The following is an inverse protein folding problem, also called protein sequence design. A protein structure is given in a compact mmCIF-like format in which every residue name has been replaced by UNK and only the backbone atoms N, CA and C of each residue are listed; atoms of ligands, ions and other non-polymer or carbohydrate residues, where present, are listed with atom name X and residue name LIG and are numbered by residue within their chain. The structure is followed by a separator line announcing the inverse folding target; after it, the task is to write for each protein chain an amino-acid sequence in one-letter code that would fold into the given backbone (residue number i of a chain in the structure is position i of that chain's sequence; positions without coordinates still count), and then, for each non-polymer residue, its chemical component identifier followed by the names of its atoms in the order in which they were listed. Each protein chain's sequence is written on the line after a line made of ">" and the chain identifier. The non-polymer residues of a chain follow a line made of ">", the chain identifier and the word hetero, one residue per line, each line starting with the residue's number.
data_IF_493077516078
#
_entry.id   IF_493077516078
#
_cell.length_a   1.000
_cell.length_b   1.000
_cell.length_c   1.000
_cell.angle_alpha   90.00
_cell.angle_beta   90.00
_cell.angle_gamma   90.00
#
_symmetry.space_group_name_H-M   'P 1'
#
loop_
_entity.id
_entity.type
_entity.pdbx_description
1 polymer ?
#
# COMPACT_ATOMS: atom_id res chain seq x y z
N UNK A 1 13.70 19.54 1.63
CA UNK A 1 11.63 19.67 1.54
C UNK A 1 11.96 18.40 2.74
N UNK A 2 11.07 18.90 3.91
CA UNK A 2 10.19 17.44 4.82
C UNK A 2 9.51 17.45 3.82
N UNK A 3 8.87 15.87 3.59
CA UNK A 3 8.18 15.62 3.16
C UNK A 3 6.57 15.65 3.67
N UNK A 4 5.66 15.30 3.59
CA UNK A 4 4.54 15.84 4.17
C UNK A 4 4.36 13.97 4.09
N UNK A 5 3.69 13.75 5.81
CA UNK A 5 3.47 12.95 6.22
C UNK A 5 1.56 12.50 6.60
N UNK A 6 1.22 11.46 6.53
CA UNK A 6 -0.37 11.44 7.08
C UNK A 6 -0.14 9.73 8.06
N UNK A 7 -1.02 10.19 9.12
CA UNK A 7 -1.14 9.20 9.96
C UNK A 7 -2.06 8.10 9.53
N UNK A 8 -1.46 6.74 9.42
CA UNK A 8 -2.05 5.26 8.91
C UNK A 8 -2.49 4.98 10.09
N UNK A 9 -3.50 4.04 10.73
CA UNK A 9 -4.15 3.61 11.70
C UNK A 9 -4.50 1.89 10.82
N UNK A 10 -3.89 1.43 11.47
CA UNK A 10 -4.45 -0.14 11.60
C UNK A 10 -4.37 -1.08 12.97
N UNK A 11 -5.35 -1.57 12.79
CA UNK A 11 -6.56 -2.05 14.12
C UNK A 11 -5.32 -0.81 15.56
N UNK A 12 -6.15 -0.02 15.39
CA UNK A 12 -5.79 0.95 16.44
C UNK A 12 -4.16 1.34 16.43
N UNK A 13 -3.21 0.63 15.83
CA UNK A 13 -1.67 1.14 15.75
C UNK A 13 -1.36 2.04 14.09
N UNK A 14 -0.68 3.35 15.15
CA UNK A 14 -0.54 4.32 14.49
C UNK A 14 1.37 4.22 13.33
N UNK A 15 1.07 5.20 12.26
CA UNK A 15 2.38 4.98 11.41
C UNK A 15 1.91 6.20 10.63
N UNK A 16 3.51 6.55 10.65
CA UNK A 16 4.01 7.86 10.25
C UNK A 16 3.99 7.67 8.01
N UNK A 17 3.26 7.79 7.54
CA UNK A 17 3.23 7.20 5.70
C UNK A 17 3.93 8.93 4.97
N UNK A 18 4.47 8.98 4.32
CA UNK A 18 4.35 9.59 3.21
C UNK A 18 3.05 10.11 2.25
N UNK A 19 2.52 11.46 2.18
CA UNK A 19 1.23 11.56 1.08
C UNK A 19 1.17 11.02 0.16
N UNK A 20 2.39 10.96 -0.79
CA UNK A 20 2.43 9.88 -1.98
C UNK A 20 2.03 8.77 -1.86
N UNK A 21 2.22 8.60 -0.74
CA UNK A 21 1.81 6.71 -0.40
C UNK A 21 0.05 6.29 -0.81
N UNK A 22 -0.03 7.79 -0.09
CA UNK A 22 -1.84 7.26 0.10
C UNK A 22 -2.80 6.53 -1.02
N UNK A 23 -2.77 6.89 -2.34
CA UNK A 23 -3.57 6.25 -3.21
C UNK A 23 -3.09 5.13 -3.42
N UNK A 24 -2.10 4.79 -3.41
CA UNK A 24 -1.42 3.22 -3.61
C UNK A 24 -2.04 2.68 -2.61
N UNK A 25 -1.70 3.10 -0.72
CA UNK A 25 -2.48 1.96 0.31
C UNK A 25 -4.04 2.11 -0.03
N UNK A 26 -4.39 2.91 -0.13
CA UNK A 26 -6.14 2.94 -0.52
C UNK A 26 -6.41 2.07 -1.27
N UNK A 27 -5.71 2.23 -2.49
CA UNK A 27 -6.62 1.48 -3.35
C UNK A 27 -6.44 -0.47 -3.13
N UNK A 28 -4.90 -0.33 -3.09
CA UNK A 28 -4.93 -1.98 -2.68
C UNK A 28 -5.58 -2.83 -1.78
N UNK A 29 -5.61 -1.86 -0.69
CA UNK A 29 -6.52 -2.27 0.57
C UNK A 29 -8.06 -2.48 -0.24
N UNK A 30 -8.10 -1.37 -0.68
CA UNK A 30 -9.97 -1.75 -1.34
C UNK A 30 -10.37 -2.90 -1.81
N UNK A 31 -9.18 -3.50 -2.76
CA UNK A 31 -8.66 -4.75 -3.31
C UNK A 31 -9.15 -6.32 -2.20
N UNK A 32 -8.51 -6.31 -1.59
CA UNK A 32 -8.57 -7.27 -0.39
C UNK A 32 -10.13 -7.69 -0.34
N UNK A 33 -10.35 -9.18 -0.43
CA UNK A 33 -11.68 -9.40 -0.06
C UNK A 33 -11.80 -11.03 1.06
N UNK A 34 -12.55 -11.07 1.66
CA UNK A 34 -12.72 -12.37 2.65
C UNK A 34 -12.43 -13.19 1.87
N UNK A 35 -11.35 -14.06 2.51
CA UNK A 35 -10.70 -15.44 2.47
C UNK A 35 -9.93 -14.70 1.47
N UNK A 36 -9.70 -14.05 0.55
CA UNK A 36 -8.20 -13.51 0.06
C UNK A 36 -6.99 -13.47 0.43
N UNK A 37 -5.73 -13.27 -0.29
CA UNK A 37 -4.07 -13.05 -0.08
C UNK A 37 -3.94 -11.83 0.95
N UNK A 38 -3.41 -11.91 1.73
CA UNK A 38 -3.61 -11.02 2.73
C UNK A 38 -2.60 -9.81 1.78
N UNK A 39 -2.25 -8.61 1.95
CA UNK A 39 -1.00 -7.47 1.17
C UNK A 39 -0.39 -7.16 2.40
N UNK A 40 1.41 -7.67 2.04
CA UNK A 40 2.11 -7.29 3.38
C UNK A 40 2.83 -5.86 2.78
N UNK A 41 2.16 -4.66 3.52
CA UNK A 41 2.50 -3.26 3.31
C UNK A 41 3.78 -3.55 3.87
N UNK A 42 4.85 -2.54 2.89
CA UNK A 42 6.18 -2.38 3.64
C UNK A 42 5.83 -0.32 3.51
N UNK A 43 6.23 0.25 4.77
CA UNK A 43 6.71 1.49 4.96
C UNK A 43 7.75 1.90 5.79
N UNK A 44 8.21 2.84 4.82
CA UNK A 44 9.51 3.21 5.98
C UNK A 44 9.73 3.43 7.20
N UNK A 45 10.82 2.54 7.64
CA UNK A 45 10.99 2.64 9.15
C UNK A 45 10.29 1.76 10.13
N UNK A 46 9.74 0.60 9.26
CA UNK A 46 8.63 0.29 10.01
C UNK A 46 8.58 -0.93 9.50
N UNK A 47 8.25 -2.10 10.60
CA UNK A 47 8.47 -3.51 10.34
C UNK A 47 6.87 -3.72 9.18
N UNK A 48 7.21 -5.18 8.36
CA UNK A 48 6.49 -5.44 7.37
C UNK A 48 4.95 -5.57 8.05
N UNK A 49 4.09 -4.69 7.29
CA UNK A 49 2.64 -5.27 7.81
C UNK A 49 1.86 -5.84 7.40
N UNK A 50 1.05 -6.69 8.07
CA UNK A 50 0.38 -7.47 6.90
C UNK A 50 -1.30 -7.00 7.25
N UNK A 51 -1.66 -7.10 5.90
CA UNK A 51 -2.81 -6.09 5.74
C UNK A 51 -4.19 -7.40 5.10
N UNK A 52 -5.38 -7.13 6.06
CA UNK A 52 -6.30 -8.39 5.83
C UNK A 52 -7.30 -7.52 5.38
N UNK A 53 -8.42 -8.11 4.43
CA UNK A 53 -9.53 -7.32 4.44
C UNK A 53 -10.72 -6.83 5.74
N UNK A 54 -10.31 -7.58 6.86
CA UNK A 54 -11.28 -7.70 7.97
C UNK A 54 -10.46 -6.72 8.65
N UNK A 55 -9.47 -5.64 8.37
CA UNK A 55 -8.46 -4.89 9.18
C UNK A 55 -9.01 -3.53 9.44
N UNK A 56 -9.40 -3.20 10.64
CA UNK A 56 -9.92 -1.92 10.85
C UNK A 56 -8.68 -1.02 10.37
N UNK A 57 -8.75 -0.07 8.88
CA UNK A 57 -7.54 0.62 8.40
C UNK A 57 -8.31 2.59 8.25
N UNK A 58 -7.88 2.89 8.83
CA UNK A 58 -8.14 4.47 8.63
C UNK A 58 -7.08 5.31 8.20
N UNK A 59 -7.05 6.17 7.45
CA UNK A 59 -6.13 7.70 7.06
C UNK A 59 -6.82 9.00 7.70
N UNK A 60 -5.28 9.42 8.56
CA UNK A 60 -5.65 10.73 9.32
C UNK A 60 -4.74 11.82 8.33
N UNK A 61 -4.95 12.80 8.43
CA UNK A 61 -4.39 13.72 8.00
C UNK A 61 -4.61 15.11 8.75
N UNK A 62 -3.61 15.85 8.71
CA UNK A 62 -3.79 16.82 9.80
C UNK A 62 -4.71 18.38 9.71
N UNK A 63 -4.49 18.37 8.06
CA UNK A 63 -5.38 19.14 6.81
C UNK A 63 -5.94 17.96 5.80
N UNK A 64 -7.14 17.61 6.25
CA UNK A 64 -7.50 16.83 5.42
C UNK A 64 -7.89 17.40 3.66
N UNK A 65 -8.16 19.02 3.39
CA UNK A 65 -7.99 19.53 2.39
C UNK A 65 -6.76 20.11 2.09
N UNK A 66 -5.56 19.72 2.09
CA UNK A 66 -4.56 20.01 1.35
C UNK A 66 -4.18 19.31 0.59
N UNK A 67 -3.86 20.68 -0.25
CA UNK A 67 -3.92 20.47 -2.08
C UNK A 67 -2.70 19.64 -2.25
N UNK A 68 -1.87 19.14 -1.50
CA UNK A 68 -0.56 17.86 -1.89
C UNK A 68 -0.91 16.94 -1.93
N UNK A 69 -1.97 16.45 -1.28
CA UNK A 69 -2.71 14.97 -0.93
C UNK A 69 -3.01 14.68 -2.03
N UNK A 70 -2.07 13.73 -2.73
CA UNK A 70 -2.53 13.33 -3.93
C UNK A 70 -4.05 12.19 -4.18
N UNK A 71 -5.20 12.46 -4.40
CA UNK A 71 -6.44 11.66 -4.44
C UNK A 71 -6.25 10.45 -5.39
N UNK A 72 -5.77 10.64 -6.36
CA UNK A 72 -5.81 9.20 -6.96
C UNK A 72 -4.96 8.74 -7.93
N UNK A 73 -4.53 7.59 -8.25
CA UNK A 73 -3.64 7.16 -8.70
C UNK A 73 -3.74 7.61 -10.28
N UNK A 74 -3.11 7.74 -11.32
CA UNK A 74 -3.01 7.61 -12.76
C UNK A 74 -3.78 6.30 -13.61
N UNK A 75 -4.19 6.41 -14.54
CA UNK A 75 -4.65 5.02 -15.03
C UNK A 75 -3.23 4.10 -15.47
N UNK A 76 -2.11 4.48 -15.54
CA UNK A 76 -0.80 3.66 -15.44
C UNK A 76 -0.69 2.92 -14.44
N UNK A 77 -1.03 3.44 -13.44
CA UNK A 77 -0.50 3.26 -11.81
C UNK A 77 -1.58 2.32 -11.94
N UNK A 78 -3.13 2.15 -11.99
CA UNK A 78 -3.92 1.63 -11.42
C UNK A 78 -3.41 0.50 -12.01
N UNK A 79 -3.10 -0.05 -13.87
CA UNK A 79 -3.12 -0.97 -14.21
C UNK A 79 -1.54 -1.55 -13.21
N UNK A 80 -0.69 -1.11 -12.92
CA UNK A 80 0.36 -1.45 -12.41
C UNK A 80 -0.13 -2.15 -10.84
N UNK A 81 -1.57 -1.50 -10.41
CA UNK A 81 -1.49 -2.13 -8.94
C UNK A 81 -2.10 -3.08 -9.26
N UNK A 82 -3.52 -3.26 -10.48
CA UNK A 82 -3.89 -4.40 -11.04
C UNK A 82 -3.22 -5.37 -11.55
N UNK A 83 -2.58 -5.74 -11.77
CA UNK A 83 -1.42 -6.77 -12.73
C UNK A 83 -1.10 -7.57 -11.46
N UNK A 84 -0.41 -7.03 -10.25
CA UNK A 84 0.24 -7.39 -9.11
C UNK A 84 -1.20 -7.99 -8.04
N UNK A 85 -2.75 -7.46 -8.24
CA UNK A 85 -3.69 -8.06 -7.81
C UNK A 85 -4.05 -9.03 -8.24
N UNK A 86 -4.18 -9.12 -9.39
CA UNK A 86 -4.45 -10.15 -10.07
C UNK A 86 -4.35 -11.52 -10.66
N UNK A 87 -2.77 -11.09 -10.60
CA UNK A 87 -1.50 -11.98 -11.31
C UNK A 87 -2.28 -13.26 -10.32
N UNK A 88 -2.64 -14.53 -11.52
CA UNK A 88 -3.41 -16.00 -11.05
C UNK A 88 -1.86 -16.59 -10.72
N UNK A 89 -1.95 -17.21 -9.33
CA UNK A 89 -1.46 -18.20 -8.27
C UNK A 89 -1.66 -18.02 -6.59
N UNK A 90 -2.79 -19.36 -6.61
CA UNK A 90 -2.69 -19.81 -5.17
C UNK A 90 -1.52 -19.53 -4.23
N UNK A 91 -0.22 -19.27 -4.42
CA UNK A 91 0.78 -18.66 -3.96
C UNK A 91 1.64 -17.68 -3.87
N UNK A 92 2.32 -16.45 -3.03
CA UNK A 92 2.31 -15.38 -3.75
C UNK A 92 1.59 -14.31 -2.71
N UNK A 93 2.55 -14.16 -1.81
CA UNK A 93 2.21 -12.75 -0.98
C UNK A 93 1.80 -11.69 -1.96
N UNK A 94 1.37 -10.64 -1.73
CA UNK A 94 1.45 -9.38 -2.90
C UNK A 94 1.73 -7.95 -1.69
N UNK A 95 3.32 -8.18 -2.06
CA UNK A 95 4.03 -7.49 -1.31
C UNK A 95 3.70 -5.50 -2.25
N UNK A 96 3.00 -4.49 -1.58
CA UNK A 96 3.21 -3.22 -1.86
C UNK A 96 4.53 -2.31 -0.74
N UNK A 97 5.51 -2.55 -1.56
CA UNK A 97 6.64 -1.84 -0.61
C UNK A 97 6.35 -0.24 -1.33
N UNK A 98 6.12 0.62 -0.24
CA UNK A 98 6.28 2.34 -0.40
C UNK A 98 7.31 2.87 0.62
N UNK A 99 8.51 1.93 0.81
CA UNK A 99 9.26 2.53 1.19
C UNK A 99 10.48 3.25 0.72
N UNK A 100 10.74 2.85 -0.74
CA UNK A 100 11.84 3.43 -1.42
C UNK A 100 11.55 5.13 -1.72
N UNK A 101 12.06 6.19 -1.39
CA UNK A 101 12.05 7.28 -1.79
C UNK A 101 11.56 7.94 -3.10
N UNK A 102 11.70 7.12 -4.04
CA UNK A 102 11.62 7.33 -5.19
C UNK A 102 10.53 7.55 -5.96
N UNK A 103 9.38 7.42 -5.12
CA UNK A 103 7.93 8.15 -5.84
C UNK A 103 7.28 6.72 -6.36
N UNK A 104 7.89 5.55 -6.23
CA UNK A 104 7.00 4.34 -6.84
C UNK A 104 6.83 3.51 -6.30
N UNK A 105 6.18 3.15 -5.48
CA UNK A 105 6.10 1.29 -5.04
C UNK A 105 6.64 0.35 -5.70
N UNK A 106 7.30 -0.59 -5.30
CA UNK A 106 8.19 -1.59 -5.55
C UNK A 106 6.81 -2.34 -5.20
N UNK A 107 6.51 -3.74 -6.60
CA UNK A 107 5.62 -4.52 -6.30
C UNK A 107 6.45 -5.79 -6.24
N UNK A 108 6.12 -6.98 -5.46
CA UNK A 108 7.13 -8.17 -5.70
C UNK A 108 6.10 -9.28 -5.30
N UNK A 109 6.36 -10.45 -5.85
CA UNK A 109 5.11 -11.73 -6.05
C UNK A 109 6.27 -12.62 -4.66
N UNK A 110 5.97 -12.81 -3.51
CA UNK A 110 6.91 -13.77 -2.57
C UNK A 110 6.62 -15.14 -2.72
N UNK A 111 7.91 -15.99 -4.02
CA UNK A 111 7.33 -17.26 -4.55
C UNK A 111 7.70 -17.43 -5.71
N UNK A 112 7.88 -16.25 -6.03
CA UNK A 112 8.03 -16.47 -8.25
C UNK A 112 9.54 -17.23 -8.50
N UNK A 113 9.63 -19.05 -8.73
CA UNK A 113 11.03 -19.46 -8.94
C UNK A 113 11.32 -18.59 -9.80
N UNK A 114 11.08 -17.57 -10.57
CA UNK A 114 12.13 -16.98 -11.47
C UNK A 114 13.00 -15.84 -10.71
N UNK A 115 13.21 -15.75 -9.67
CA UNK A 115 13.56 -14.59 -8.87
C UNK A 115 14.40 -15.37 -7.71
N UNK A 116 14.83 -16.66 -7.91
CA UNK A 116 15.68 -17.30 -7.04
C UNK A 116 17.15 -17.40 -7.37
#
# INVERSE_FOLDING_TARGET
>A
MTQKTFTLVINGYEYEVPYWTFPWIRRAFGMLHEGGVPLNLRIPETSDLWLHHGDDVEFIFDDPRDPEIPENLTYNEQIRLEDITEGDRRYGHRVLDVSDDKGNPIFWEWDDPKFR
#
